data_IF_683327235072
#
_entry.id   IF_683327235072
#
_cell.length_a   1.000
_cell.length_b   1.000
_cell.length_c   1.000
_cell.angle_alpha   90.00
_cell.angle_beta   90.00
_cell.angle_gamma   90.00
#
_symmetry.space_group_name_H-M   'P 1'
#
loop_
_entity.id
_entity.type
_entity.pdbx_description
1 polymer ?
#
# COMPACT_ATOMS: atom_id res chain seq x y z
N UNK A 1 -43.15 -14.08 -52.24
CA UNK A 1 -43.94 -13.84 -50.64
C UNK A 1 -43.14 -13.03 -50.09
N UNK A 2 -43.34 -11.89 -49.98
CA UNK A 2 -42.86 -10.41 -49.37
C UNK A 2 -43.04 -10.52 -47.60
N UNK A 3 -42.23 -10.94 -46.80
CA UNK A 3 -42.57 -10.65 -45.54
C UNK A 3 -41.92 -9.07 -45.12
N UNK A 4 -43.28 -8.45 -44.72
CA UNK A 4 -43.27 -7.17 -44.19
C UNK A 4 -42.49 -7.02 -42.87
N UNK A 5 -41.35 -7.51 -42.21
CA UNK A 5 -41.31 -7.02 -40.83
C UNK A 5 -41.91 -6.08 -40.23
N UNK A 6 -42.27 -6.07 -39.05
CA UNK A 6 -43.24 -5.04 -38.20
C UNK A 6 -41.93 -3.98 -37.79
N UNK A 7 -41.66 -2.64 -37.93
CA UNK A 7 -40.64 -2.38 -37.43
C UNK A 7 -40.34 -2.25 -36.10
N UNK A 8 -41.20 -2.12 -35.00
CA UNK A 8 -41.66 -2.51 -33.72
C UNK A 8 -40.74 -3.74 -33.46
N UNK A 9 -40.70 -5.04 -34.11
CA UNK A 9 -39.98 -6.13 -33.83
C UNK A 9 -38.71 -6.36 -33.87
N UNK A 10 -38.11 -5.45 -35.41
CA UNK A 10 -36.40 -5.02 -35.47
C UNK A 10 -35.94 -3.84 -34.34
N UNK A 11 -36.84 -3.22 -34.07
CA UNK A 11 -36.44 -2.47 -32.65
C UNK A 11 -36.28 -2.99 -31.85
N UNK A 12 -37.15 -3.98 -31.45
CA UNK A 12 -37.17 -4.95 -30.16
C UNK A 12 -35.89 -5.75 -30.24
N UNK A 13 -35.78 -6.41 -31.23
CA UNK A 13 -34.83 -7.46 -31.66
C UNK A 13 -33.09 -6.40 -31.40
N UNK A 14 -33.21 -5.37 -32.18
CA UNK A 14 -31.73 -4.61 -32.16
C UNK A 14 -31.78 -4.31 -30.38
N UNK A 15 -32.34 -3.82 -29.48
CA UNK A 15 -32.83 -3.52 -28.30
C UNK A 15 -32.11 -4.80 -27.41
N UNK A 16 -32.99 -6.06 -27.43
CA UNK A 16 -32.58 -6.82 -26.82
C UNK A 16 -31.05 -8.08 -27.12
N UNK A 17 -30.52 -7.50 -28.10
CA UNK A 17 -29.40 -7.79 -29.11
C UNK A 17 -28.19 -6.63 -28.41
N UNK A 18 -28.37 -6.00 -28.25
CA UNK A 18 -27.75 -5.08 -27.70
C UNK A 18 -27.43 -4.51 -26.06
N UNK A 19 -28.74 -5.22 -25.50
CA UNK A 19 -28.82 -5.23 -23.88
C UNK A 19 -28.18 -7.18 -23.83
N UNK A 20 -28.42 -7.66 -24.54
CA UNK A 20 -27.93 -9.24 -24.34
C UNK A 20 -25.96 -8.68 -24.76
N UNK A 21 -25.58 -8.16 -25.67
CA UNK A 21 -24.38 -7.87 -25.74
C UNK A 21 -23.53 -6.88 -24.77
N UNK A 22 -24.11 -5.98 -24.21
CA UNK A 22 -24.09 -5.34 -23.15
C UNK A 22 -23.87 -6.27 -21.84
N UNK A 23 -24.25 -6.96 -21.70
CA UNK A 23 -24.59 -8.36 -20.81
C UNK A 23 -23.26 -8.73 -20.82
N UNK A 24 -23.00 -9.30 -21.89
CA UNK A 24 -22.06 -10.03 -22.25
C UNK A 24 -20.62 -9.76 -22.60
N UNK A 25 -20.49 -8.88 -22.61
CA UNK A 25 -19.19 -7.52 -22.56
C UNK A 25 -19.09 -6.87 -21.79
N UNK A 26 -19.88 -6.98 -20.82
CA UNK A 26 -20.09 -5.70 -19.41
C UNK A 26 -18.74 -6.53 -18.68
N UNK A 27 -17.66 -6.10 -18.73
CA UNK A 27 -16.52 -5.99 -17.62
C UNK A 27 -16.44 -5.39 -16.70
N UNK A 28 -16.95 -6.51 -15.65
CA UNK A 28 -17.36 -5.87 -14.19
C UNK A 28 -15.82 -5.92 -13.97
N UNK A 29 -14.66 -6.34 -14.06
CA UNK A 29 -13.67 -6.26 -13.21
C UNK A 29 -12.98 -4.51 -14.11
N UNK A 30 -13.50 -4.04 -15.05
CA UNK A 30 -12.80 -3.10 -15.76
C UNK A 30 -13.56 -2.10 -14.49
N UNK A 31 -15.33 -2.51 -14.43
CA UNK A 31 -15.78 -1.56 -13.60
C UNK A 31 -15.29 -1.15 -12.52
N UNK A 32 -15.21 -2.38 -11.46
CA UNK A 32 -14.47 -2.22 -10.20
C UNK A 32 -13.03 -1.65 -10.32
N UNK A 33 -11.85 -1.87 -11.10
CA UNK A 33 -10.63 -1.30 -11.35
C UNK A 33 -11.37 0.62 -11.30
N UNK A 34 -11.99 0.73 -12.32
CA UNK A 34 -12.87 2.30 -12.13
C UNK A 34 -12.67 2.89 -11.20
N UNK A 35 -13.43 1.60 -10.18
CA UNK A 35 -14.21 2.68 -8.80
C UNK A 35 -12.92 2.75 -8.07
N UNK A 36 -12.08 1.81 -7.67
CA UNK A 36 -11.09 1.35 -7.12
C UNK A 36 -10.22 2.88 -7.07
N UNK A 37 -9.85 3.00 -8.95
CA UNK A 37 -8.99 4.39 -8.93
C UNK A 37 -9.85 5.39 -8.52
N UNK A 38 -10.84 5.88 -8.67
CA UNK A 38 -12.27 6.57 -8.43
C UNK A 38 -11.70 6.98 -6.81
N UNK A 39 -11.95 5.76 -6.13
CA UNK A 39 -12.26 6.12 -4.59
C UNK A 39 -10.92 6.46 -4.30
N UNK A 40 -9.82 5.29 -4.92
CA UNK A 40 -8.26 6.18 -4.24
C UNK A 40 -7.96 7.23 -4.48
N UNK A 41 -8.06 8.06 -5.51
CA UNK A 41 -8.13 9.67 -6.02
C UNK A 41 -8.78 10.58 -5.36
N UNK A 42 -10.16 10.01 -4.86
CA UNK A 42 -10.81 11.04 -3.50
C UNK A 42 -10.74 10.50 -2.45
N UNK A 43 -9.68 9.57 -2.27
CA UNK A 43 -9.47 9.33 -0.73
C UNK A 43 -10.58 8.52 -0.16
N UNK A 44 -11.27 7.44 -0.52
CA UNK A 44 -12.25 7.27 -0.07
C UNK A 44 -11.79 5.13 0.26
N UNK A 45 -11.45 5.21 1.12
CA UNK A 45 -10.87 4.44 1.88
C UNK A 45 -11.96 2.97 2.25
N UNK A 46 -12.54 3.43 2.52
CA UNK A 46 -13.77 2.50 3.08
C UNK A 46 -14.27 1.74 1.88
N UNK A 47 -14.79 2.67 0.80
CA UNK A 47 -15.56 2.17 -0.35
C UNK A 47 -14.32 1.43 -1.29
N UNK A 48 -13.47 1.72 -1.24
CA UNK A 48 -12.25 1.13 -1.83
C UNK A 48 -12.19 -0.48 -1.89
N UNK A 49 -11.92 -0.20 -0.02
CA UNK A 49 -11.71 -1.83 0.85
C UNK A 49 -12.80 -2.46 0.16
N UNK A 50 -13.62 -2.50 0.36
CA UNK A 50 -15.32 -2.89 0.22
C UNK A 50 -15.26 -3.39 -1.12
N UNK A 51 -14.85 -2.59 -2.03
CA UNK A 51 -15.15 -2.86 -4.00
C UNK A 51 -13.84 -3.97 -4.07
N UNK A 52 -12.20 -3.48 -3.20
CA UNK A 52 -10.82 -4.78 -3.40
C UNK A 52 -11.56 -6.30 -2.91
N UNK A 53 -12.28 -5.85 -1.65
CA UNK A 53 -12.74 -7.32 -1.25
C UNK A 53 -13.51 -8.38 -2.15
N UNK A 54 -14.17 -7.56 -3.21
CA UNK A 54 -15.07 -8.68 -3.98
C UNK A 54 -13.95 -9.21 -5.62
N UNK A 55 -12.46 -8.86 -5.54
CA UNK A 55 -11.54 -8.75 -5.97
C UNK A 55 -11.41 -10.18 -5.74
N UNK A 56 -10.91 -11.08 -7.13
CA UNK A 56 -10.07 -12.63 -7.03
C UNK A 56 -8.86 -12.00 -7.03
N UNK A 57 -7.77 -12.81 -6.16
CA UNK A 57 -6.26 -12.73 -5.92
C UNK A 57 -5.69 -12.52 -8.06
N UNK A 58 -6.11 -13.24 -8.81
CA UNK A 58 -6.02 -12.97 -10.24
C UNK A 58 -5.79 -11.86 -10.79
N UNK A 59 -7.00 -10.92 -10.00
CA UNK A 59 -6.83 -9.33 -10.68
C UNK A 59 -6.29 -8.75 -9.95
N UNK A 60 -5.05 -8.77 -8.42
CA UNK A 60 -4.03 -8.29 -8.54
C UNK A 60 -2.66 -8.40 -9.65
N UNK A 61 -2.57 -9.84 -9.59
CA UNK A 61 -1.80 -10.21 -10.39
C UNK A 61 -1.70 -9.69 -11.76
N UNK A 62 -3.10 -9.13 -12.66
CA UNK A 62 -3.11 -8.32 -14.06
C UNK A 62 -2.92 -6.68 -13.41
N UNK A 63 -3.44 -6.14 -12.59
CA UNK A 63 -2.97 -4.79 -12.06
C UNK A 63 -2.52 -4.43 -10.27
N UNK A 64 -0.69 -4.87 -10.75
CA UNK A 64 -0.08 -4.66 -9.44
C UNK A 64 -0.30 -3.49 -8.78
N UNK A 65 -1.24 -2.16 -9.02
CA UNK A 65 -1.43 -1.08 -8.79
C UNK A 65 -2.55 -1.17 -7.61
N UNK A 66 -3.19 -2.23 -7.92
CA UNK A 66 -4.39 -2.58 -6.75
C UNK A 66 -3.20 -3.12 -4.99
N UNK A 67 -2.29 -3.69 -5.00
CA UNK A 67 -1.34 -4.29 -3.80
C UNK A 67 -1.40 -2.89 -3.13
N UNK A 68 -0.81 -1.84 -3.60
CA UNK A 68 -0.30 -0.46 -3.74
C UNK A 68 -1.30 0.35 -3.02
N UNK A 69 -2.44 0.17 -3.85
CA UNK A 69 -3.79 1.28 -3.27
C UNK A 69 -4.54 0.38 -2.48
N UNK A 70 -4.54 -1.03 -1.64
CA UNK A 70 -5.25 -1.59 -0.84
C UNK A 70 -4.70 -1.34 0.28
N UNK A 71 -2.87 -1.38 0.56
CA UNK A 71 -2.33 -1.45 1.58
C UNK A 71 -2.45 0.23 1.60
N UNK A 72 -2.40 1.35 0.85
CA UNK A 72 -2.48 2.75 1.13
C UNK A 72 -4.31 2.78 1.94
N UNK A 73 -5.13 2.48 1.91
CA UNK A 73 -6.31 2.30 1.88
C UNK A 73 -6.45 1.88 3.82
N UNK A 74 -5.72 0.78 3.57
CA UNK A 74 -5.65 -0.26 5.35
C UNK A 74 -5.10 0.83 6.15
N UNK A 75 -3.53 1.13 5.62
CA UNK A 75 -3.12 2.50 6.67
C UNK A 75 -3.90 3.69 6.20
N UNK A 76 -4.39 4.34 5.71
CA UNK A 76 -5.70 5.38 6.06
C UNK A 76 -6.75 5.40 6.57
N UNK A 77 -7.45 4.36 6.90
CA UNK A 77 -8.78 3.42 7.07
C UNK A 77 -8.10 3.16 9.36
N UNK A 78 -6.98 3.11 9.37
CA UNK A 78 -6.36 2.46 10.16
C UNK A 78 -6.22 0.99 10.55
N UNK A 79 -6.65 0.25 9.55
CA UNK A 79 -6.70 -1.43 9.49
C UNK A 79 -5.94 -1.78 9.23
N UNK A 80 -4.81 -1.08 8.28
CA UNK A 80 -3.51 -2.29 8.29
C UNK A 80 -2.59 -3.25 8.31
N UNK A 81 -2.37 -2.91 10.57
CA UNK A 81 -1.45 -3.78 11.41
C UNK A 81 -2.97 -5.21 11.63
N UNK A 82 -4.16 -5.20 11.55
CA UNK A 82 -5.41 -6.11 11.53
C UNK A 82 -5.56 -6.84 10.21
N UNK A 83 -5.28 -6.16 8.84
CA UNK A 83 -5.96 -6.52 7.89
C UNK A 83 -5.07 -6.81 6.63
N UNK A 84 -4.31 -6.40 6.26
CA UNK A 84 -2.87 -6.29 5.29
C UNK A 84 -3.71 -8.34 4.77
N UNK A 85 -3.29 -9.32 5.50
CA UNK A 85 -3.54 -10.78 4.98
C UNK A 85 -5.00 -10.89 4.73
N UNK A 86 -6.05 -10.10 5.23
CA UNK A 86 -6.91 -10.28 4.09
C UNK A 86 -7.20 -10.37 2.95
N UNK A 87 -6.13 -9.56 2.37
CA UNK A 87 -6.18 -9.13 1.00
C UNK A 87 -4.63 -9.70 0.43
N UNK A 88 -4.57 -9.98 -0.98
CA UNK A 88 -3.44 -10.82 -1.95
C UNK A 88 -1.92 -9.18 -1.14
N UNK A 89 -1.01 -10.34 -0.59
CA UNK A 89 0.47 -9.03 -0.10
C UNK A 89 1.35 -9.30 -0.52
N UNK A 90 2.11 -8.57 -1.55
CA UNK A 90 2.98 -9.18 -1.57
C UNK A 90 4.80 -7.75 -1.90
N UNK A 91 5.53 -8.13 -1.55
CA UNK A 91 6.37 -7.29 -0.62
C UNK A 91 6.85 -6.00 -1.91
N UNK A 92 6.89 -6.39 -3.10
CA UNK A 92 7.18 -5.76 -4.29
C UNK A 92 6.16 -4.84 -5.44
N UNK A 93 5.04 -5.11 -4.37
CA UNK A 93 4.27 -3.78 -4.70
C UNK A 93 3.21 -3.35 -3.24
N UNK A 94 3.27 -4.06 -2.45
CA UNK A 94 2.52 -3.26 -0.98
C UNK A 94 3.72 -1.93 -0.17
N UNK A 95 4.58 -2.31 -0.55
CA UNK A 95 6.13 -1.42 0.05
C UNK A 95 6.54 -0.35 -1.29
N UNK A 96 6.71 0.88 -1.06
CA UNK A 96 7.01 1.98 -2.83
C UNK A 96 8.89 1.06 -3.02
N UNK A 97 8.62 0.87 -4.07
CA UNK A 97 10.00 -0.28 -4.49
C UNK A 97 10.93 1.22 -5.15
N UNK A 98 12.13 1.08 -5.14
CA UNK A 98 13.23 2.09 -5.58
C UNK A 98 13.05 2.17 -6.96
N UNK A 99 13.29 3.02 -7.70
CA UNK A 99 13.21 3.90 -8.88
C UNK A 99 13.61 2.51 -10.02
N UNK A 100 12.95 2.21 -10.53
CA UNK A 100 13.53 0.84 -11.32
C UNK A 100 14.46 1.57 -12.54
N UNK A 101 15.93 0.77 -12.44
CA UNK A 101 17.17 1.31 -13.31
C UNK A 101 16.64 0.68 -15.42
N UNK A 102 15.53 -0.23 -15.42
CA UNK A 102 15.01 0.10 -16.78
C UNK A 102 13.67 0.22 -16.60
N UNK A 103 13.46 1.53 -17.18
CA UNK A 103 12.14 2.23 -17.42
C UNK A 103 10.91 1.50 -18.21
N UNK A 104 11.54 0.67 -19.00
CA UNK A 104 10.71 -0.39 -20.13
C UNK A 104 10.13 -1.32 -19.19
N UNK A 105 10.49 -1.69 -17.96
CA UNK A 105 9.87 -2.61 -17.03
C UNK A 105 9.19 -2.60 -16.15
N UNK A 106 8.66 -1.34 -15.70
CA UNK A 106 7.89 -0.61 -14.95
C UNK A 106 6.41 -0.84 -14.72
N UNK A 107 6.02 -2.17 -14.27
CA UNK A 107 4.53 -2.68 -13.90
C UNK A 107 3.94 -1.52 -13.30
N UNK A 108 4.66 -0.40 -12.25
CA UNK A 108 3.80 0.03 -11.17
C UNK A 108 3.77 1.74 -12.01
N UNK A 109 2.75 2.21 -11.30
CA UNK A 109 2.41 3.82 -12.05
C UNK A 109 3.38 4.19 -11.10
N UNK A 110 4.37 5.20 -10.94
CA UNK A 110 5.15 5.89 -10.80
C UNK A 110 4.26 7.05 -9.70
N UNK A 111 3.44 7.80 -10.00
CA UNK A 111 2.68 8.67 -9.50
C UNK A 111 2.02 7.97 -7.56
N UNK A 112 1.45 7.00 -7.92
CA UNK A 112 1.43 6.20 -6.81
C UNK A 112 2.44 5.53 -5.86
N UNK A 113 4.06 5.75 -6.23
CA UNK A 113 5.06 5.37 -5.41
C UNK A 113 5.31 6.53 -5.34
N UNK A 114 5.50 7.74 -5.68
CA UNK A 114 5.73 9.18 -5.33
C UNK A 114 4.76 9.69 -4.71
N UNK A 115 3.54 9.59 -4.07
CA UNK A 115 2.83 9.96 -3.10
C UNK A 115 2.81 9.24 -2.19
N UNK A 116 3.37 7.53 -2.26
CA UNK A 116 3.45 7.20 -0.70
C UNK A 116 5.12 7.25 -0.02
N UNK A 117 5.74 8.37 -1.13
CA UNK A 117 7.27 8.86 -0.53
C UNK A 117 6.79 10.08 0.16
N UNK A 118 6.03 11.01 -0.55
CA UNK A 118 5.80 12.36 0.47
C UNK A 118 5.34 12.02 1.44
N UNK A 119 4.49 10.95 1.28
CA UNK A 119 3.01 10.90 2.72
C UNK A 119 4.25 10.22 3.82
N UNK A 120 5.23 9.46 3.47
CA UNK A 120 6.43 8.64 4.39
C UNK A 120 7.50 10.12 5.46
N UNK A 121 7.30 11.03 3.98
CA UNK A 121 8.14 12.18 4.41
C UNK A 121 9.51 12.20 3.55
N UNK A 122 10.17 11.30 2.46
CA UNK A 122 10.78 10.74 1.65
C UNK A 122 10.95 12.22 0.74
N UNK A 123 11.04 13.66 0.98
CA UNK A 123 10.39 14.88 -0.23
C UNK A 123 11.44 14.30 -1.50
N UNK A 124 12.76 14.21 -1.30
CA UNK A 124 13.67 14.03 -2.42
C UNK A 124 13.12 12.72 -3.16
N UNK A 125 12.53 11.46 -2.37
CA UNK A 125 12.69 10.81 -3.11
C UNK A 125 11.27 10.35 -4.10
N UNK A 126 10.16 11.39 -3.29
CA UNK A 126 9.13 11.87 -4.10
C UNK A 126 8.97 12.82 -5.46
N UNK A 127 10.08 13.56 -5.22
CA UNK A 127 10.68 14.49 -5.95
C UNK A 127 11.06 13.29 -7.48
N UNK A 128 11.90 12.40 -7.30
CA UNK A 128 12.97 11.74 -8.53
C UNK A 128 11.70 11.57 -9.05
N UNK A 129 10.56 10.26 -8.17
CA UNK A 129 9.36 9.16 -8.59
C UNK A 129 8.59 10.41 -9.55
N UNK A 130 8.60 11.72 -9.30
CA UNK A 130 7.85 12.87 -9.67
C UNK A 130 8.03 13.57 -10.99
N UNK A 131 9.45 13.18 -10.93
CA UNK A 131 10.18 13.42 -12.98
C UNK A 131 10.00 12.07 -13.57
N UNK A 132 10.07 11.17 -13.12
CA UNK A 132 9.88 9.44 -13.50
C UNK A 132 8.26 9.55 -14.06
N UNK A 133 7.80 10.14 -12.67
CA UNK A 133 5.92 9.80 -13.84
C UNK A 133 5.86 10.90 -15.01
N UNK A 134 6.86 11.66 -15.03
CA UNK A 134 6.82 13.18 -16.01
C UNK A 134 7.02 12.35 -17.33
N UNK A 135 8.27 11.70 -17.19
CA UNK A 135 9.38 10.93 -18.17
C UNK A 135 8.42 9.54 -18.86
N UNK A 136 7.48 8.92 -18.05
CA UNK A 136 6.93 7.84 -18.11
C UNK A 136 5.26 8.49 -19.58
N UNK A 137 5.21 9.95 -19.20
CA UNK A 137 4.10 10.52 -19.79
C UNK A 137 2.51 9.59 -19.59
N UNK A 138 2.32 8.83 -18.67
CA UNK A 138 1.27 8.31 -17.89
C UNK A 138 0.59 9.67 -17.49
N UNK A 139 0.70 10.31 -16.86
CA UNK A 139 -0.26 10.91 -15.79
C UNK A 139 0.66 12.64 -15.50
N UNK A 140 0.66 13.50 -16.14
CA UNK A 140 1.59 14.61 -16.26
C UNK A 140 0.66 15.25 -14.92
N UNK A 141 -1.02 15.04 -14.80
CA UNK A 141 -1.08 16.17 -13.93
C UNK A 141 -1.14 15.87 -12.74
N UNK A 142 -0.85 14.63 -12.28
CA UNK A 142 -0.41 13.53 -11.12
C UNK A 142 0.82 14.20 -11.06
N UNK A 143 1.73 14.06 -11.59
CA UNK A 143 3.28 14.54 -11.22
C UNK A 143 3.46 15.99 -11.08
N UNK A 144 2.80 16.72 -11.90
CA UNK A 144 2.86 18.13 -11.73
C UNK A 144 2.25 18.52 -10.47
N UNK A 145 1.29 17.69 -9.84
CA UNK A 145 0.83 18.35 -8.23
C UNK A 145 1.77 17.78 -7.15
N UNK A 146 2.48 16.95 -7.60
CA UNK A 146 3.67 16.11 -6.34
C UNK A 146 4.52 17.37 -6.41
N UNK A 147 5.17 17.69 -7.68
CA UNK A 147 6.44 18.34 -7.52
C UNK A 147 5.31 20.20 -7.15
N UNK A 148 4.53 20.37 -7.33
CA UNK A 148 3.80 21.68 -6.38
C UNK A 148 3.75 21.20 -5.38
N UNK A 149 3.93 20.50 -4.66
CA UNK A 149 3.80 20.33 -3.11
C UNK A 149 4.94 20.09 -2.73
N UNK A 150 6.01 19.87 -3.33
CA UNK A 150 7.45 18.97 -3.28
C UNK A 150 7.88 20.40 -2.83
N UNK A 151 8.15 21.56 -4.34
CA UNK A 151 8.50 22.93 -4.13
C UNK A 151 8.02 23.47 -3.35
N UNK A 152 6.87 23.35 -2.90
CA UNK A 152 6.20 24.26 -1.52
C UNK A 152 7.13 23.96 -0.57
N UNK A 153 6.90 22.40 -0.06
CA UNK A 153 7.71 22.18 0.82
C UNK A 153 9.21 22.32 1.50
N UNK A 154 9.91 22.28 -0.06
CA UNK A 154 11.43 22.78 0.05
C UNK A 154 11.79 24.54 -0.10
N UNK A 155 10.20 25.45 0.34
CA UNK A 155 10.22 26.63 0.05
C UNK A 155 10.84 27.28 -1.02
N UNK A 156 10.64 26.38 -2.48
CA UNK A 156 11.01 26.81 -3.94
C UNK A 156 10.14 27.36 -4.92
N UNK A 157 9.15 28.32 -4.12
CA UNK A 157 7.78 28.72 -4.35
C UNK A 157 7.56 29.52 -5.67
N UNK A 158 9.04 29.78 -6.57
CA UNK A 158 9.40 30.10 -7.64
C UNK A 158 9.07 28.72 -8.68
N UNK A 159 9.98 27.77 -8.30
CA UNK A 159 9.22 26.70 -9.30
C UNK A 159 8.09 25.85 -9.10
N UNK A 160 7.39 26.25 -8.38
CA UNK A 160 6.29 26.12 -8.02
C UNK A 160 4.86 26.62 -8.70
N UNK A 161 5.31 27.93 -8.79
CA UNK A 161 4.27 28.85 -9.57
C UNK A 161 3.95 28.56 -11.12
N UNK A 162 5.23 28.40 -12.00
CA UNK A 162 4.74 28.00 -13.43
C UNK A 162 4.20 26.87 -13.77
N UNK A 163 4.13 25.79 -12.71
CA UNK A 163 3.41 24.36 -12.85
C UNK A 163 1.74 24.76 -12.61
N UNK A 164 1.74 25.28 -11.20
CA UNK A 164 0.26 26.21 -10.80
C UNK A 164 -0.73 26.59 -12.04
N UNK A 165 0.26 27.46 -12.94
CA UNK A 165 -0.04 28.21 -13.82
C UNK A 165 -0.62 27.61 -15.20
N UNK A 166 -0.34 26.67 -15.36
CA UNK A 166 -0.15 25.56 -16.01
C UNK A 166 -1.42 24.49 -15.96
N UNK A 167 -1.41 23.67 -14.61
CA UNK A 167 -2.40 23.69 -14.02
C UNK A 167 -3.66 24.10 -14.18
N UNK A 168 -3.50 25.43 -13.87
CA UNK A 168 -4.73 26.51 -14.01
C UNK A 168 -5.89 26.73 -15.21
N UNK A 169 -4.69 26.66 -16.18
CA UNK A 169 -5.75 26.08 -17.56
C UNK A 169 -6.28 24.65 -17.86
N UNK A 170 -6.29 23.48 -17.00
CA UNK A 170 -6.84 22.48 -16.96
C UNK A 170 -8.33 22.95 -16.21
N UNK A 171 -9.56 22.73 -16.83
CA UNK A 171 -11.07 22.62 -16.00
C UNK A 171 -11.21 22.32 -14.87
N UNK A 172 -10.84 21.16 -14.51
CA UNK A 172 -10.60 19.91 -13.72
C UNK A 172 -9.95 20.53 -12.10
N UNK A 173 -8.25 21.09 -12.73
CA UNK A 173 -7.52 21.38 -11.88
C UNK A 173 -7.63 22.46 -11.67
N UNK A 174 -8.37 23.45 -12.26
CA UNK A 174 -8.78 25.03 -11.72
C UNK A 174 -8.71 25.50 -10.34
N UNK A 175 -9.80 24.94 -9.91
CA UNK A 175 -9.87 25.55 -8.57
C UNK A 175 -8.99 25.42 -7.42
N UNK A 176 -8.36 23.60 -7.72
CA UNK A 176 -6.82 23.42 -6.57
C UNK A 176 -5.50 24.32 -6.98
N UNK A 177 -5.25 24.60 -8.06
CA UNK A 177 -4.24 25.30 -8.83
C UNK A 177 -4.36 27.05 -8.09
N UNK A 178 -5.88 27.09 -7.92
CA UNK A 178 -5.97 28.33 -7.46
C UNK A 178 -6.21 28.89 -6.41
N UNK A 179 -5.94 27.52 -5.49
CA UNK A 179 -5.89 27.43 -3.90
C UNK A 179 -4.87 27.66 -3.72
N UNK A 180 -4.09 26.67 -4.45
CA UNK A 180 -2.00 26.73 -3.78
C UNK A 180 -1.65 28.47 -4.80
N UNK A 181 -2.04 28.91 -5.49
CA UNK A 181 -1.56 30.09 -6.09
C UNK A 181 -1.66 31.29 -4.56
N UNK A 182 -3.31 31.32 -4.52
CA UNK A 182 -3.26 31.85 -2.87
C UNK A 182 -2.37 31.63 -1.59
N UNK A 183 -2.33 30.35 -1.61
CA UNK A 183 -1.63 29.97 -0.34
C UNK A 183 0.64 30.47 -0.77
N UNK A 184 0.74 30.75 -1.81
CA UNK A 184 1.63 31.15 -2.01
C UNK A 184 1.55 32.17 -1.84
N UNK A 185 0.92 33.60 -1.80
CA UNK A 185 0.98 34.45 -1.60
C UNK A 185 0.77 35.23 -0.04
N UNK A 186 0.29 34.00 0.65
CA UNK A 186 -0.14 34.27 2.42
C UNK A 186 0.81 33.09 2.89
N UNK A 187 2.19 33.43 3.53
CA UNK A 187 2.81 32.25 4.30
C UNK A 187 2.45 31.83 5.57
N UNK A 188 1.58 32.19 5.93
CA UNK A 188 0.50 32.22 7.24
C UNK A 188 -0.24 30.90 7.26
N UNK A 189 -1.01 31.28 6.14
CA UNK A 189 -2.37 30.38 5.61
C UNK A 189 -1.30 29.22 5.02
N UNK A 190 -0.12 29.23 3.95
CA UNK A 190 0.46 28.22 4.04
C UNK A 190 1.06 27.64 4.58
N UNK A 191 1.43 27.84 6.09
CA UNK A 191 2.06 27.21 7.26
C UNK A 191 0.94 26.26 8.10
N UNK A 192 -0.55 26.68 7.76
CA UNK A 192 -2.12 26.00 8.22
C UNK A 192 -2.11 24.52 7.21
N UNK A 193 -2.05 25.03 5.97
CA UNK A 193 -2.39 23.71 4.92
C UNK A 193 -1.87 22.39 5.60
N UNK A 194 -3.53 21.69 5.54
CA UNK A 194 -2.90 20.04 6.57
C UNK A 194 -2.31 19.43 5.53
N UNK A 195 -2.12 19.55 4.52
CA UNK A 195 -1.92 18.40 3.44
C UNK A 195 -0.05 18.57 3.93
N UNK A 196 -0.04 20.07 3.60
CA UNK A 196 1.42 20.32 3.70
C UNK A 196 2.19 20.04 5.77
N UNK A 197 1.23 20.57 6.15
CA UNK A 197 1.51 20.81 7.97
C UNK A 197 1.72 19.39 7.92
N UNK A 198 0.81 17.87 7.76
CA UNK A 198 1.60 16.84 8.05
C UNK A 198 2.50 16.19 7.42
N UNK A 199 3.37 16.75 6.42
CA UNK A 199 4.17 16.33 5.23
C UNK A 199 5.50 16.70 6.00
N UNK A 200 5.60 18.16 6.49
CA UNK A 200 6.63 19.18 7.05
C UNK A 200 6.92 18.13 8.74
N UNK A 201 5.92 17.70 9.19
CA UNK A 201 6.08 17.03 10.59
C UNK A 201 6.93 15.63 10.43
N UNK A 202 6.84 15.24 8.96
CA UNK A 202 7.55 13.62 8.76
C UNK A 202 8.44 13.53 8.11
N UNK A 203 9.05 15.42 7.31
CA UNK A 203 9.89 14.99 6.25
C UNK A 203 11.45 15.02 6.98
N UNK A 204 12.25 14.49 6.56
CA UNK A 204 13.52 14.39 6.39
C UNK A 204 13.83 15.84 6.10
N UNK A 205 15.20 16.45 6.27
CA UNK A 205 15.63 17.35 5.74
C UNK A 205 16.94 17.21 4.89
N UNK A 206 16.58 17.83 3.86
CA UNK A 206 17.80 17.40 2.78
C UNK A 206 19.14 17.39 3.16
N UNK A 207 19.67 18.08 4.15
CA UNK A 207 21.23 18.63 4.58
C UNK A 207 21.75 17.91 5.12
N UNK A 208 21.27 16.67 5.96
CA UNK A 208 22.18 15.61 6.86
C UNK A 208 22.78 14.62 5.83
N UNK A 209 24.13 14.66 5.56
CA UNK A 209 25.26 13.92 5.05
C UNK A 209 24.78 12.52 5.13
N UNK A 210 24.46 12.06 6.29
CA UNK A 210 23.92 10.66 6.28
C UNK A 210 22.42 10.23 5.70
N UNK A 211 21.55 10.98 4.98
CA UNK A 211 20.75 11.36 4.84
C UNK A 211 21.09 10.88 2.78
N UNK A 212 22.37 11.62 2.27
CA UNK A 212 22.92 11.71 1.02
C UNK A 212 23.38 10.02 0.91
N UNK A 213 23.60 9.03 2.11
CA UNK A 213 23.81 7.59 1.66
C UNK A 213 22.44 6.84 2.25
N UNK A 214 21.92 7.63 2.49
CA UNK A 214 20.52 7.06 2.56
C UNK A 214 19.78 6.99 1.01
N UNK A 215 19.61 8.30 0.44
CA UNK A 215 19.80 8.38 -0.85
C UNK A 215 20.56 7.58 -1.95
N UNK A 216 21.18 6.99 -1.86
CA UNK A 216 22.51 6.12 -2.02
C UNK A 216 21.79 4.60 -1.78
N UNK A 217 21.03 4.26 -1.04
CA UNK A 217 20.59 3.34 -0.75
C UNK A 217 19.48 2.76 -1.62
N UNK A 218 18.99 4.01 -1.26
CA UNK A 218 17.28 4.27 -2.18
C UNK A 218 16.89 4.09 -3.90
N UNK A 219 18.01 4.43 -4.15
CA UNK A 219 18.38 4.30 -5.68
C UNK A 219 19.05 3.54 -6.09
N UNK A 220 19.82 2.30 -5.49
CA UNK A 220 20.21 1.18 -6.41
C UNK A 220 19.52 0.24 -5.99
N UNK A 221 18.98 -0.72 -7.07
CA UNK A 221 18.23 -1.98 -7.59
C UNK A 221 18.66 -3.06 -6.35
N UNK A 222 19.87 -3.25 -6.84
CA UNK A 222 20.40 -4.38 -5.95
C UNK A 222 20.61 -4.06 -4.38
N UNK A 223 20.25 -2.89 -3.74
CA UNK A 223 20.51 -2.79 -2.43
C UNK A 223 19.66 -2.23 -1.42
N UNK A 224 18.66 -2.07 -1.76
CA UNK A 224 17.24 -1.05 -1.52
C UNK A 224 17.20 -1.73 0.23
N UNK A 225 17.50 -0.81 1.07
CA UNK A 225 17.56 -1.18 2.89
C UNK A 225 16.31 -0.57 2.77
N UNK A 226 15.04 -1.35 2.59
CA UNK A 226 13.67 -1.14 3.38
C UNK A 226 13.92 -0.75 4.87
N UNK A 227 14.83 -1.83 5.83
CA UNK A 227 14.74 -1.60 7.26
C UNK A 227 15.37 -0.26 7.57
N UNK A 228 15.75 0.15 7.14
CA UNK A 228 17.12 0.86 6.99
C UNK A 228 16.44 2.65 7.29
N UNK A 229 15.91 2.64 5.61
CA UNK A 229 14.92 3.69 5.73
C UNK A 229 13.47 3.97 6.87
N UNK A 230 13.31 2.58 6.55
CA UNK A 230 12.13 3.55 8.09
C UNK A 230 12.40 3.58 9.57
N UNK A 231 14.03 2.88 9.28
CA UNK A 231 14.45 3.09 10.95
C UNK A 231 14.72 4.60 10.95
N UNK A 232 15.44 5.51 9.97
CA UNK A 232 15.80 6.66 9.77
C UNK A 232 14.35 7.34 10.42
N UNK A 233 13.58 7.01 9.56
CA UNK A 233 12.27 7.88 9.15
C UNK A 233 12.00 8.22 10.98
N UNK A 234 11.69 6.72 11.53
CA UNK A 234 11.39 6.96 13.05
C UNK A 234 12.41 7.77 13.95
N UNK A 235 14.05 7.41 13.55
CA UNK A 235 14.50 8.26 14.44
C UNK A 235 14.41 9.65 14.50
N UNK A 236 14.01 10.37 13.55
CA UNK A 236 13.78 11.72 12.93
C UNK A 236 12.66 12.11 13.60
N UNK A 237 11.27 11.09 13.16
CA UNK A 237 10.32 11.43 14.05
C UNK A 237 9.63 9.98 14.35
N UNK A 238 9.58 9.63 15.72
CA UNK A 238 9.35 8.38 16.76
C UNK A 238 7.60 8.18 16.72
N UNK A 239 6.82 9.51 16.50
CA UNK A 239 5.59 9.35 16.15
C UNK A 239 5.02 9.80 14.29
N UNK A 240 6.07 9.14 13.62
CA UNK A 240 6.15 8.55 12.16
C UNK A 240 5.28 7.12 11.92
N UNK A 241 3.60 7.74 12.09
CA UNK A 241 2.75 6.11 12.15
C UNK A 241 2.95 5.42 10.68
N UNK A 242 3.19 6.24 9.67
CA UNK A 242 3.27 5.54 8.45
C UNK A 242 4.89 4.82 8.54
N UNK A 243 5.92 5.40 8.69
CA UNK A 243 7.15 4.74 9.39
C UNK A 243 7.08 3.10 9.49
N UNK A 244 6.41 3.54 10.99
CA UNK A 244 6.15 2.04 11.73
C UNK A 244 5.46 1.14 11.18
N UNK A 245 4.30 1.69 10.59
CA UNK A 245 3.57 0.35 10.12
C UNK A 245 4.24 -0.08 8.96
N UNK A 246 4.50 0.66 8.14
CA UNK A 246 5.24 -0.02 7.22
C UNK A 246 6.39 -0.87 7.08
N UNK A 247 7.48 -0.08 8.57
CA UNK A 247 8.54 -1.48 8.85
C UNK A 247 8.26 -2.37 9.61
N UNK A 248 6.93 -2.52 10.30
CA UNK A 248 6.02 -3.66 10.50
C UNK A 248 5.50 -4.85 9.81
N UNK A 249 5.32 -4.17 8.91
CA UNK A 249 4.38 -4.99 7.40
C UNK A 249 5.87 -5.19 6.64
N UNK A 250 6.59 -4.49 6.20
CA UNK A 250 8.23 -5.26 5.75
C UNK A 250 8.40 -6.74 6.67
N UNK A 251 8.78 -6.61 7.89
CA UNK A 251 8.79 -7.56 8.66
C UNK A 251 7.88 -8.70 8.65
N UNK A 252 6.73 -8.43 8.30
CA UNK A 252 5.90 -9.49 7.95
C UNK A 252 5.94 -10.36 6.96
N UNK A 253 5.98 -9.43 5.83
CA UNK A 253 5.74 -9.98 4.65
C UNK A 253 7.34 -10.74 4.26
N UNK A 254 8.60 -10.20 4.93
CA UNK A 254 9.85 -11.17 5.04
C UNK A 254 9.64 -12.52 5.86
N UNK A 255 8.72 -12.40 6.75
CA UNK A 255 8.94 -13.80 7.70
C UNK A 255 9.90 -13.18 9.15
N UNK A 256 10.33 -12.07 9.25
CA UNK A 256 11.16 -11.51 10.19
C UNK A 256 10.30 -11.22 11.23
N UNK A 257 9.91 -12.46 12.46
CA UNK A 257 8.54 -12.51 13.20
C UNK A 257 9.56 -11.70 14.83
N UNK A 258 10.48 -12.16 14.73
CA UNK A 258 11.57 -11.61 16.16
C UNK A 258 12.11 -10.00 16.04
N UNK A 259 12.15 -9.37 14.90
CA UNK A 259 12.09 -8.23 14.55
C UNK A 259 10.63 -7.06 14.93
N UNK A 260 9.46 -8.15 14.27
CA UNK A 260 8.28 -7.61 14.62
C UNK A 260 8.21 -7.27 16.13
N UNK A 261 8.36 -8.39 16.99
CA UNK A 261 8.82 -8.75 18.52
C UNK A 261 9.29 -7.67 19.31
N UNK A 262 10.53 -7.16 18.49
CA UNK A 262 11.59 -5.75 18.89
C UNK A 262 10.95 -4.71 18.88
N UNK A 263 10.00 -5.14 17.85
CA UNK A 263 9.84 -3.40 17.46
C UNK A 263 8.40 -3.24 18.49
N UNK A 264 7.67 -3.60 19.17
CA UNK A 264 6.65 -3.74 20.00
C UNK A 264 6.46 -2.45 21.18
N UNK A 265 7.64 -2.14 21.73
CA UNK A 265 7.48 -1.19 22.96
C UNK A 265 7.26 0.12 22.45
N UNK A 266 7.92 0.14 20.69
CA UNK A 266 6.96 1.87 19.91
C UNK A 266 5.66 1.85 19.83
N UNK A 267 5.09 0.85 20.63
CA UNK A 267 3.45 1.03 19.86
C UNK A 267 2.94 2.52 20.97
N UNK A 268 3.81 2.55 22.46
CA UNK A 268 3.67 3.42 23.04
C UNK A 268 3.52 4.55 22.75
N UNK A 269 4.43 4.42 21.28
CA UNK A 269 4.63 6.11 20.74
C UNK A 269 3.15 6.84 20.13
N UNK A 270 1.93 5.54 19.69
CA UNK A 270 0.57 5.30 18.94
C UNK A 270 -0.14 5.56 20.14
N UNK A 271 -1.65 5.70 19.42
CA UNK A 271 -2.86 4.85 20.05
C UNK A 271 -3.53 3.81 19.61
N UNK A 272 -2.81 2.98 19.80
CA UNK A 272 -3.49 1.41 19.70
C UNK A 272 -4.17 1.28 20.79
N UNK A 273 -5.02 0.47 20.68
CA UNK A 273 -6.25 0.29 21.70
C UNK A 273 -5.68 -1.24 22.27
N UNK A 274 -4.60 -1.62 21.71
CA UNK A 274 -3.57 -3.04 22.00
C UNK A 274 -2.78 -3.50 20.82
N UNK A 275 -1.99 -4.58 21.09
CA UNK A 275 -1.31 -5.05 20.02
C UNK A 275 -2.01 -5.21 18.81
N UNK A 276 -1.62 -4.78 17.52
CA UNK A 276 -2.29 -5.21 16.33
C UNK A 276 -2.37 -7.08 16.23
N UNK A 277 -3.53 -7.50 15.32
CA UNK A 277 -3.85 -8.29 15.14
C UNK A 277 -2.88 -9.92 14.73
N UNK A 278 -2.06 -9.12 13.71
CA UNK A 278 -1.45 -9.46 12.80
C UNK A 278 0.42 -9.84 13.91
N UNK A 279 0.42 -8.57 14.46
CA UNK A 279 1.60 -8.69 15.28
C UNK A 279 1.96 -9.69 16.15
N UNK A 280 0.44 -9.35 17.02
CA UNK A 280 0.43 -10.93 17.72
C UNK A 280 0.34 -11.68 17.54
N UNK A 281 0.02 -12.69 15.93
CA UNK A 281 0.47 -13.74 15.51
C UNK A 281 1.88 -14.02 14.87
N UNK A 282 2.78 -12.73 14.90
CA UNK A 282 4.18 -13.06 14.63
C UNK A 282 4.51 -13.44 15.62
N UNK A 283 4.46 -12.67 16.99
CA UNK A 283 5.18 -12.99 18.38
C UNK A 283 4.83 -14.53 18.47
N UNK A 284 3.54 -15.00 18.37
CA UNK A 284 2.98 -16.50 18.31
C UNK A 284 4.14 -17.51 17.95
N UNK A 285 4.29 -17.04 16.56
CA UNK A 285 4.43 -17.60 15.82
C UNK A 285 6.22 -17.71 16.20
N UNK A 286 6.56 -16.69 16.86
CA UNK A 286 7.95 -16.50 17.43
C UNK A 286 8.33 -17.58 18.46
N UNK A 287 7.48 -17.62 19.35
CA UNK A 287 7.26 -18.62 20.21
C UNK A 287 7.01 -19.70 19.81
N UNK A 288 6.55 -20.10 18.98
CA UNK A 288 6.59 -21.73 18.62
C UNK A 288 7.81 -22.41 17.64
N UNK A 289 8.42 -21.35 17.22
CA UNK A 289 10.11 -21.80 16.49
C UNK A 289 10.73 -22.51 18.12
N UNK A 290 10.56 -21.64 19.27
CA UNK A 290 10.94 -22.14 20.58
C UNK A 290 10.98 -23.46 21.24
N UNK A 291 9.73 -24.43 20.53
CA UNK A 291 9.36 -25.80 20.84
C UNK A 291 8.61 -25.72 21.96
N UNK A 292 8.39 -24.29 22.44
CA UNK A 292 7.37 -24.32 24.11
C UNK A 292 6.28 -23.74 23.91
N UNK A 293 5.12 -24.41 24.08
CA UNK A 293 3.70 -23.84 24.52
C UNK A 293 3.94 -22.48 25.34
N UNK A 294 3.66 -21.56 25.30
CA UNK A 294 3.92 -20.85 26.35
C UNK A 294 3.20 -21.04 27.59
N UNK A 295 3.25 -21.37 28.56
CA UNK A 295 2.86 -21.37 30.03
C UNK A 295 1.60 -20.39 30.08
N UNK A 296 1.78 -18.95 29.62
CA UNK A 296 1.78 -17.88 30.26
C UNK A 296 1.56 -17.07 28.34
N UNK A 297 0.34 -16.66 28.52
CA UNK A 297 0.20 -15.76 26.86
C UNK A 297 0.67 -14.34 27.36
N UNK A 298 1.37 -13.37 26.50
CA UNK A 298 1.69 -12.04 26.95
C UNK A 298 0.37 -11.43 27.52
N UNK A 299 0.52 -10.46 28.40
CA UNK A 299 -0.45 -9.86 29.39
C UNK A 299 -1.55 -9.23 28.42
N UNK A 300 -1.30 -8.55 27.48
CA UNK A 300 -1.62 -7.73 26.59
C UNK A 300 -2.58 -8.21 25.06
N UNK A 301 -2.69 -9.84 25.34
CA UNK A 301 -2.59 -10.88 24.11
C UNK A 301 -4.75 -10.65 24.48
N UNK A 302 -5.39 -10.94 23.39
CA UNK A 302 -6.59 -11.20 23.17
C UNK A 302 -7.04 -12.97 23.64
N UNK A 303 -8.13 -13.24 24.46
CA UNK A 303 -8.43 -13.99 24.64
C UNK A 303 -8.95 -15.02 23.21
N UNK A 304 -9.75 -14.61 22.08
CA UNK A 304 -10.42 -15.00 21.36
C UNK A 304 -9.02 -15.23 20.41
N UNK A 305 -7.96 -14.65 20.42
CA UNK A 305 -6.63 -15.10 19.40
C UNK A 305 -5.93 -16.68 20.24
N UNK A 306 -5.97 -16.47 21.72
CA UNK A 306 -5.45 -17.01 22.52
C UNK A 306 -6.14 -18.94 21.84
N UNK A 307 -7.61 -19.08 21.64
CA UNK A 307 -8.25 -20.45 21.35
C UNK A 307 -7.57 -20.76 19.88
N UNK A 308 -7.40 -19.41 18.78
CA UNK A 308 -7.09 -19.45 17.30
C UNK A 308 -5.87 -20.49 17.50
N UNK A 309 -5.03 -18.99 18.00
CA UNK A 309 -3.43 -19.63 18.27
C UNK A 309 -3.38 -21.35 18.85
N UNK A 310 -4.40 -21.63 19.67
CA UNK A 310 -3.93 -23.18 20.32
C UNK A 310 -4.47 -24.01 19.44
N UNK A 311 -5.40 -24.06 18.50
CA UNK A 311 -5.65 -24.33 17.04
C UNK A 311 -4.80 -24.06 16.34
N UNK A 312 -3.64 -23.33 16.03
CA UNK A 312 -2.88 -22.94 14.92
C UNK A 312 -1.98 -24.44 15.28
N UNK A 313 -1.36 -24.13 16.87
CA UNK A 313 -0.10 -24.80 17.26
C UNK A 313 -0.46 -26.49 17.26
N UNK A 314 -1.68 -26.88 17.77
CA UNK A 314 -2.36 -28.15 17.89
C UNK A 314 -2.08 -28.48 16.58
N UNK A 315 -2.72 -28.21 15.14
CA UNK A 315 -2.42 -28.28 13.90
C UNK A 315 -1.10 -28.88 13.55
N UNK A 316 -0.55 -27.39 13.84
CA UNK A 316 1.05 -27.73 13.35
C UNK A 316 1.57 -28.74 13.84
N UNK A 317 1.48 -29.19 15.17
CA UNK A 317 1.97 -30.36 15.73
C UNK A 317 1.75 -31.25 15.17
N UNK A 318 0.19 -31.87 15.00
CA UNK A 318 -0.55 -32.70 14.41
C UNK A 318 0.60 -33.47 13.04
N UNK A 319 0.75 -32.02 12.16
CA UNK A 319 1.60 -32.24 11.24
C UNK A 319 2.92 -32.52 11.29
N UNK A 320 3.54 -32.46 12.85
CA UNK A 320 5.00 -32.49 13.10
C UNK A 320 5.64 -31.44 11.88
N UNK A 321 4.94 -30.32 12.27
CA UNK A 321 5.58 -28.99 11.66
C UNK A 321 5.72 -28.89 10.19
N UNK A 322 4.94 -29.95 9.46
CA UNK A 322 5.08 -29.74 8.24
C UNK A 322 4.08 -28.26 7.99
N UNK A 323 4.47 -27.35 6.82
CA UNK A 323 4.42 -26.11 6.48
C UNK A 323 3.12 -26.09 5.52
N UNK A 324 3.06 -27.36 4.42
CA UNK A 324 2.05 -28.10 3.78
C UNK A 324 0.86 -28.22 4.20
N UNK A 325 1.16 -29.03 4.64
CA UNK A 325 -0.26 -29.99 5.31
C UNK A 325 -0.78 -29.33 6.59
N UNK A 326 -0.17 -28.36 7.13
CA UNK A 326 -0.91 -27.64 8.29
C UNK A 326 -1.69 -26.06 7.58
N UNK A 327 -1.00 -25.42 6.34
CA UNK A 327 -1.73 -25.11 5.20
C UNK A 327 -2.70 -25.48 4.98
N UNK A 328 -2.75 -26.27 4.33
CA UNK A 328 -4.07 -27.16 3.83
C UNK A 328 -5.39 -27.45 4.70
N UNK A 329 -5.23 -27.49 5.96
CA UNK A 329 -6.21 -27.44 6.99
C UNK A 329 -6.73 -26.39 7.06
N UNK A 330 -6.00 -25.27 7.64
CA UNK A 330 -6.04 -23.95 7.80
C UNK A 330 -6.41 -23.15 6.89
N UNK A 331 -6.22 -23.14 5.89
CA UNK A 331 -6.42 -22.14 4.88
C UNK A 331 -7.47 -21.74 4.87
N UNK A 332 -8.97 -22.32 4.32
CA UNK A 332 -10.48 -22.22 4.59
C UNK A 332 -10.96 -21.51 5.98
N UNK A 333 -10.14 -21.97 6.75
CA UNK A 333 -11.20 -21.51 8.35
C UNK A 333 -10.49 -20.09 8.97
N UNK A 334 -8.93 -19.61 8.53
CA UNK A 334 -8.14 -18.35 8.75
C UNK A 334 -8.03 -17.45 7.58
N UNK A 335 -8.21 -17.19 6.16
CA UNK A 335 -7.67 -17.14 4.91
C UNK A 335 -7.27 -15.51 5.14
N UNK A 336 -7.51 -15.13 6.04
CA UNK A 336 -6.87 -13.22 6.53
C UNK A 336 -6.04 -13.31 7.73
N UNK A 337 -5.17 -14.49 7.87
CA UNK A 337 -4.19 -14.61 9.12
C UNK A 337 -2.59 -14.56 8.81
N UNK A 338 -2.15 -13.64 9.18
CA UNK A 338 -0.79 -13.89 9.40
C UNK A 338 -0.01 -15.38 9.25
N UNK A 339 -0.89 -16.02 10.13
CA UNK A 339 -0.36 -17.78 9.86
C UNK A 339 -0.18 -18.32 9.31
N UNK A 340 -1.61 -17.99 7.99
CA UNK A 340 -1.54 -18.69 6.51
C UNK A 340 -0.41 -17.99 5.72
N UNK A 341 -0.45 -16.56 5.66
CA UNK A 341 0.51 -16.04 4.75
C UNK A 341 2.27 -16.45 5.32
N UNK A 342 2.87 -16.79 6.48
CA UNK A 342 3.45 -17.35 7.46
C UNK A 342 3.99 -18.57 6.03
N UNK A 343 3.15 -19.30 6.43
CA UNK A 343 3.22 -20.87 5.80
C UNK A 343 3.52 -20.83 4.61
N UNK A 344 2.79 -19.82 3.86
CA UNK A 344 2.86 -19.88 2.49
C UNK A 344 4.30 -19.17 1.84
N UNK A 345 4.60 -18.21 2.60
CA UNK A 345 5.94 -17.22 2.16
C UNK A 345 7.17 -18.77 2.97
N UNK A 346 7.23 -19.75 4.06
CA UNK A 346 8.16 -20.19 3.70
C UNK A 346 8.02 -21.66 2.60
N UNK A 347 6.94 -22.21 2.26
CA UNK A 347 6.38 -22.86 0.93
C UNK A 347 7.38 -22.23 -0.34
N UNK A 348 7.56 -20.87 -0.40
CA UNK A 348 8.24 -20.32 -1.65
C UNK A 348 9.02 -20.15 -1.71
N UNK A 349 10.12 -20.29 -0.33
CA UNK A 349 11.25 -20.06 0.30
C UNK A 349 12.11 -21.70 -0.24
N UNK A 350 11.41 -22.60 0.18
CA UNK A 350 11.48 -23.82 0.50
C UNK A 350 12.01 -23.92 -1.03
N UNK A 351 10.91 -24.01 -1.74
CA UNK A 351 10.62 -24.21 -3.45
C UNK A 351 11.61 -23.57 -4.43
N UNK A 352 12.19 -21.96 -4.28
CA UNK A 352 13.40 -21.35 -4.70
C UNK A 352 14.74 -21.85 -4.14
N UNK A 353 15.00 -22.73 -2.90
CA UNK A 353 16.08 -23.25 -2.20
C UNK A 353 16.08 -24.66 -2.76
N UNK A 354 14.92 -25.44 -3.57
CA UNK A 354 14.86 -26.72 -3.69
C UNK A 354 15.41 -26.67 -5.61
N UNK A 355 15.52 -25.91 -5.91
CA UNK A 355 15.78 -25.49 -7.68
C UNK A 355 17.48 -24.94 -7.84
N UNK A 356 18.19 -25.12 -6.92
CA UNK A 356 19.54 -24.63 -6.53
C UNK A 356 20.20 -25.91 -5.94
#
# INVERSE_FOLDING_TARGET
MNLKLNPWKVVFLLFFTAAILCFFFFDASAKALRKINYFSQRRMWNELLAEAEKLPEKQYQKDPSLYTKVFNALFYSGRLPYEEFKYPAYLAYNIPPPRPTNPRIAVLDPCLIAQAYLDLGLVNHAELMSYWAKESGDDPVCADKQLVLIYILKENFRAARPLLMRLKKTIHQRSWAEKYLKLLDDKSALGQEESLSRIRKVMIDSDFREDEELLIRLTNDAQFDYEGVFNRLLEKNKHNKMAFEYLMSYYLLTGQTQKVEENLPRLSCFAYPGIPHNYQEAVLINMIKGNAMPQKLPEKMDKALADKYRYFYETYRKYKFSDIDTLNELKDKHPGSYFIYYLKLRLDKNEKYSQI
#
